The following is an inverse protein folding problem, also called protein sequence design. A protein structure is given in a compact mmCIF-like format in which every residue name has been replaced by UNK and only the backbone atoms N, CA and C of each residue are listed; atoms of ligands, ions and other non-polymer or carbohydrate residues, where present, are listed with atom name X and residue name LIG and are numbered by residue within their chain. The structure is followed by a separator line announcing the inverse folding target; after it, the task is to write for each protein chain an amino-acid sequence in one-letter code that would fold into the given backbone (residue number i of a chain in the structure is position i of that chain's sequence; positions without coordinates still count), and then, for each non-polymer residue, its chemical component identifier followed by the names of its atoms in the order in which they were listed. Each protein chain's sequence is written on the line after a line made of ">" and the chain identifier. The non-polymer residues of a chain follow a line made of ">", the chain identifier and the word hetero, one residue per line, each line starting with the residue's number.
data_IF_592165798306
#
_entry.id   IF_592165798306
#
_cell.length_a   1.000
_cell.length_b   1.000
_cell.length_c   1.000
_cell.angle_alpha   90.00
_cell.angle_beta   90.00
_cell.angle_gamma   90.00
#
_symmetry.space_group_name_H-M   'P 1'
#
loop_
_entity.id
_entity.type
_entity.pdbx_description
1 polymer ?
#
# COMPACT_ATOMS: atom_id res chain seq x y z
N UNK A 1 3.61 -16.51 26.80
CA UNK A 1 4.11 -16.61 25.53
C UNK A 1 4.42 -14.84 24.77
N UNK A 2 5.27 -14.96 24.31
CA UNK A 2 5.38 -13.13 23.80
C UNK A 2 4.44 -13.31 22.42
N UNK A 3 3.61 -12.35 22.63
CA UNK A 3 2.82 -11.80 21.68
C UNK A 3 3.50 -11.23 20.45
N UNK A 4 3.72 -11.47 19.46
CA UNK A 4 4.22 -11.39 18.08
C UNK A 4 3.38 -9.75 18.22
N UNK A 5 4.68 -8.87 17.93
CA UNK A 5 4.00 -7.18 18.04
C UNK A 5 3.21 -7.22 16.04
N UNK A 6 3.22 -7.56 15.46
CA UNK A 6 2.69 -7.50 14.07
C UNK A 6 1.22 -8.20 14.13
N UNK A 7 0.84 -9.40 14.48
CA UNK A 7 -0.45 -9.37 14.58
C UNK A 7 -1.17 -8.73 15.61
N UNK A 8 -0.41 -8.48 17.01
CA UNK A 8 -1.34 -7.81 17.86
C UNK A 8 -1.53 -6.04 17.16
N UNK A 9 -0.87 -5.48 15.91
CA UNK A 9 -1.19 -4.09 15.78
C UNK A 9 -2.41 -4.21 14.45
N UNK A 10 -2.46 -5.45 13.92
CA UNK A 10 -2.93 -5.63 12.98
C UNK A 10 -4.58 -6.04 13.50
N UNK A 11 -4.57 -6.68 14.36
CA UNK A 11 -6.27 -7.63 15.22
C UNK A 11 -6.81 -6.38 15.86
N UNK A 12 -5.41 -5.23 16.92
CA UNK A 12 -5.98 -3.73 16.82
C UNK A 12 -6.48 -3.11 16.16
N UNK A 13 -6.20 -2.94 15.05
CA UNK A 13 -6.42 -2.48 13.88
C UNK A 13 -7.93 -2.86 13.42
N UNK A 14 -7.87 -3.95 13.00
CA UNK A 14 -9.36 -4.75 12.64
C UNK A 14 -10.34 -4.42 13.33
N UNK A 15 -9.88 -4.45 14.46
CA UNK A 15 -10.96 -4.42 16.19
C UNK A 15 -11.84 -2.91 16.02
N UNK A 16 -10.65 -2.31 15.81
CA UNK A 16 -10.80 -0.81 15.96
C UNK A 16 -11.13 -0.09 14.69
N UNK A 17 -11.22 -0.53 13.61
CA UNK A 17 -12.05 -0.19 12.22
C UNK A 17 -12.29 1.04 11.81
N UNK A 18 -13.32 1.47 12.59
CA UNK A 18 -13.86 2.85 12.55
C UNK A 18 -13.67 4.14 13.44
N UNK A 19 -12.32 3.62 14.41
CA UNK A 19 -11.92 4.79 14.53
C UNK A 19 -10.34 5.25 13.87
N UNK A 20 -10.58 6.27 13.04
CA UNK A 20 -9.36 7.05 12.98
C UNK A 20 -8.03 7.09 13.30
N UNK A 21 -7.90 7.79 14.94
CA UNK A 21 -7.21 8.02 15.31
C UNK A 21 -6.25 6.77 15.61
N UNK A 22 -6.60 5.61 16.15
CA UNK A 22 -6.26 3.76 16.28
C UNK A 22 -5.63 3.48 14.74
N UNK A 23 -6.57 3.62 13.58
CA UNK A 23 -6.00 3.29 12.23
C UNK A 23 -4.79 4.52 12.20
N UNK A 24 -4.70 5.60 12.07
CA UNK A 24 -3.22 6.10 11.93
C UNK A 24 -2.53 6.35 12.68
N UNK A 25 -2.28 5.57 14.55
CA UNK A 25 -1.21 5.32 14.57
C UNK A 25 -0.65 3.63 14.44
N UNK A 26 -1.81 2.68 13.96
CA UNK A 26 -1.96 1.47 13.64
C UNK A 26 -0.93 1.54 12.23
N UNK A 27 -1.36 2.48 11.43
CA UNK A 27 0.35 2.62 10.35
C UNK A 27 1.14 3.17 10.44
N UNK A 28 1.24 3.97 11.71
CA UNK A 28 2.14 5.08 12.22
C UNK A 28 2.96 3.68 13.16
N UNK A 29 2.75 2.47 13.41
CA UNK A 29 3.52 1.90 13.81
C UNK A 29 4.43 0.40 12.80
N UNK A 30 3.34 0.60 11.89
CA UNK A 30 3.50 -0.67 10.50
C UNK A 30 5.05 0.53 9.78
N UNK A 31 4.41 1.73 9.69
CA UNK A 31 5.76 1.95 9.26
C UNK A 31 7.47 1.81 9.75
N UNK A 32 7.48 2.01 11.39
CA UNK A 32 8.32 1.77 11.69
C UNK A 32 8.82 -0.13 12.22
N UNK A 33 7.98 -0.72 11.82
CA UNK A 33 8.05 -2.23 11.68
C UNK A 33 8.67 -2.52 10.18
N UNK A 34 8.18 -1.97 9.41
CA UNK A 34 8.84 -2.33 8.30
C UNK A 34 10.24 -2.28 7.74
N UNK A 35 10.37 -1.31 8.38
CA UNK A 35 11.95 -0.72 7.98
C UNK A 35 13.11 -1.84 8.80
N UNK A 36 12.46 -3.05 9.92
CA UNK A 36 12.95 -4.43 10.28
C UNK A 36 12.73 -5.48 9.44
N UNK A 37 13.62 -5.90 8.68
CA UNK A 37 13.36 -6.83 7.91
C UNK A 37 12.53 -8.14 8.45
N UNK A 38 12.52 -8.18 9.68
CA UNK A 38 11.91 -9.85 10.17
C UNK A 38 10.17 -9.06 10.37
N UNK A 39 10.39 -8.22 10.80
CA UNK A 39 8.65 -7.35 10.98
C UNK A 39 7.96 -7.44 9.52
N UNK A 40 9.18 -6.64 8.53
CA UNK A 40 8.46 -5.99 7.19
C UNK A 40 8.06 -7.67 6.76
N UNK A 41 8.85 -8.71 6.51
CA UNK A 41 8.37 -10.04 6.33
C UNK A 41 6.78 -10.64 7.25
N UNK A 42 7.11 -10.80 8.24
CA UNK A 42 5.64 -10.97 9.18
C UNK A 42 4.16 -10.21 8.61
N UNK A 43 4.89 -8.67 8.57
CA UNK A 43 3.54 -7.55 7.88
C UNK A 43 2.99 -8.35 6.69
N UNK A 44 3.67 -8.64 5.68
CA UNK A 44 3.45 -8.84 4.51
C UNK A 44 2.82 -10.58 4.67
N UNK A 45 3.12 -11.11 5.41
CA UNK A 45 2.67 -12.59 5.65
C UNK A 45 0.91 -11.85 6.29
N UNK A 46 1.17 -11.40 7.36
CA UNK A 46 -0.11 -11.33 7.90
C UNK A 46 -1.48 -10.36 6.88
N UNK A 47 -1.03 -9.96 5.77
CA UNK A 47 -1.33 -9.06 4.76
C UNK A 47 -1.83 -7.46 5.65
N UNK A 48 -0.55 -6.64 5.56
CA UNK A 48 -0.63 -5.46 6.02
C UNK A 48 -1.05 -4.71 4.85
N UNK A 49 -1.00 -5.01 3.97
CA UNK A 49 -1.01 -4.24 2.67
C UNK A 49 -3.07 -3.84 2.46
N UNK A 50 -3.52 -5.17 2.59
CA UNK A 50 -4.99 -5.21 2.57
C UNK A 50 -5.23 -4.20 3.81
N UNK A 51 -4.84 -4.57 4.67
CA UNK A 51 -5.21 -3.60 6.31
C UNK A 51 -5.47 -2.43 5.66
N UNK A 52 -4.07 -1.82 5.22
CA UNK A 52 -3.57 -0.45 5.08
C UNK A 52 -4.59 0.15 3.69
N UNK A 53 -4.91 -0.58 3.14
CA UNK A 53 -5.79 -0.68 2.02
C UNK A 53 -7.20 -0.14 2.10
N UNK A 54 -7.73 -1.30 2.88
CA UNK A 54 -9.27 -0.96 3.72
C UNK A 54 -9.20 0.20 4.39
N UNK A 55 -8.42 0.52 5.28
CA UNK A 55 -8.04 1.49 6.49
C UNK A 55 -8.71 2.98 5.29
N UNK A 56 -7.58 3.15 4.41
CA UNK A 56 -7.30 4.02 3.39
C UNK A 56 -8.96 4.23 2.59
N UNK A 57 -9.67 3.32 2.56
CA UNK A 57 -11.10 3.72 1.66
C UNK A 57 -12.02 3.82 2.77
N UNK A 58 -11.93 3.09 3.87
CA UNK A 58 -12.84 3.47 5.63
C UNK A 58 -12.58 4.90 5.71
N UNK A 59 -11.65 5.41 5.56
CA UNK A 59 -11.02 7.03 6.06
C UNK A 59 -10.57 7.80 4.78
N UNK A 60 -11.50 7.69 4.06
CA UNK A 60 -10.58 8.59 2.93
C UNK A 60 -10.62 9.84 3.13
N UNK A 61 -11.28 10.63 4.11
CA UNK A 61 -11.93 11.94 4.91
C UNK A 61 -10.27 12.25 5.40
N UNK A 62 -9.50 11.20 6.23
CA UNK A 62 -8.61 11.71 7.32
C UNK A 62 -7.33 11.70 6.35
N UNK A 63 -6.91 13.17 6.33
CA UNK A 63 -5.51 13.10 6.25
C UNK A 63 -4.50 12.51 6.51
N UNK A 64 -4.43 12.34 8.31
CA UNK A 64 -3.73 11.87 9.28
C UNK A 64 -3.60 10.35 8.77
N UNK A 65 -4.84 9.68 8.35
CA UNK A 65 -4.76 8.12 8.00
C UNK A 65 -3.94 8.06 6.81
N UNK A 66 -4.81 8.35 6.09
CA UNK A 66 -3.87 8.43 4.94
C UNK A 66 -2.71 8.39 4.33
N UNK A 67 -2.02 9.57 5.04
CA UNK A 67 -0.73 10.39 5.02
C UNK A 67 0.32 8.89 5.23
N UNK A 68 0.12 8.47 6.59
CA UNK A 68 0.60 7.40 7.13
C UNK A 68 0.42 5.94 6.89
N UNK A 69 -0.67 5.72 5.96
CA UNK A 69 -0.78 4.67 5.11
C UNK A 69 -0.07 4.27 3.94
N UNK A 70 0.21 5.45 3.44
CA UNK A 70 1.13 5.87 1.83
C UNK A 70 2.40 5.33 2.35
N UNK A 71 2.85 5.98 3.76
CA UNK A 71 3.72 5.85 4.22
C UNK A 71 4.56 4.25 4.54
N UNK A 72 3.54 3.61 4.82
CA UNK A 72 3.43 2.22 5.49
C UNK A 72 3.75 1.34 3.88
N UNK A 73 2.95 2.37 2.90
CA UNK A 73 2.79 1.34 1.64
C UNK A 73 4.00 1.86 1.20
N UNK A 74 4.51 2.53 0.92
CA UNK A 74 6.02 2.64 0.17
C UNK A 74 6.86 1.86 0.87
N UNK A 75 7.21 1.60 1.89
CA UNK A 75 8.00 0.54 2.90
C UNK A 75 7.56 -0.83 2.13
N UNK A 76 6.26 -1.31 2.04
CA UNK A 76 5.56 -2.18 1.29
C UNK A 76 5.74 -2.92 0.06
N UNK A 77 5.45 -1.67 -0.60
CA UNK A 77 4.64 -2.71 -1.84
C UNK A 77 6.05 -3.67 -2.46
N UNK A 78 7.48 -3.09 -2.82
CA UNK A 78 8.43 -4.15 -3.09
C UNK A 78 8.12 -4.98 -2.84
N UNK A 79 7.57 -6.03 -1.86
CA UNK A 79 7.67 -6.91 -0.73
C UNK A 79 6.75 -8.03 -1.19
N UNK A 80 5.37 -7.25 -0.91
CA UNK A 80 4.42 -8.27 -0.32
C UNK A 80 3.25 -8.16 -1.65
N UNK A 81 2.85 -7.38 -2.37
CA UNK A 81 1.97 -7.11 -3.51
C UNK A 81 1.75 -8.55 -4.23
N UNK A 82 2.60 -8.88 -4.43
CA UNK A 82 2.39 -10.23 -5.53
C UNK A 82 3.10 -11.32 -4.89
N UNK A 83 3.20 -11.30 -3.21
CA UNK A 83 4.39 -12.31 -2.82
C UNK A 83 3.49 -14.29 -2.55
N UNK A 84 2.15 -13.73 -2.94
CA UNK A 84 0.99 -15.04 -2.92
C UNK A 84 1.36 -15.66 -4.25
N UNK A 85 1.42 -15.12 -5.18
CA UNK A 85 1.21 -15.31 -6.77
C UNK A 85 2.76 -16.01 -7.26
N UNK A 86 3.98 -15.98 -5.97
CA UNK A 86 4.46 -16.58 -6.47
C UNK A 86 5.08 -18.36 -6.70
N UNK A 87 3.63 -18.91 -5.47
CA UNK A 87 3.48 -20.36 -5.75
C UNK A 87 2.44 -20.77 -6.43
N UNK A 88 1.34 -19.78 -7.03
CA UNK A 88 0.84 -20.59 -7.99
C UNK A 88 1.10 -20.36 -9.49
N UNK A 89 1.18 -21.86 -9.87
CA UNK A 89 1.21 -21.49 -11.68
C UNK A 89 0.88 -20.38 -12.34
N UNK A 90 0.98 -20.23 -13.52
CA UNK A 90 0.48 -19.20 -14.19
C UNK A 90 -0.94 -20.04 -15.02
N UNK A 91 -1.51 -19.23 -14.93
CA UNK A 91 -3.45 -19.54 -15.62
C UNK A 91 -3.11 -20.47 -17.00
N UNK A 92 -2.34 -21.19 -17.31
CA UNK A 92 -2.05 -21.83 -18.46
C UNK A 92 -2.06 -23.04 -18.61
N UNK A 93 -1.67 -23.53 -16.83
CA UNK A 93 -1.71 -24.81 -16.68
C UNK A 93 -3.15 -25.27 -15.95
N UNK A 94 -4.36 -24.55 -16.24
CA UNK A 94 -5.39 -24.45 -15.49
C UNK A 94 -6.60 -24.47 -16.12
N UNK A 95 -6.51 -25.24 -17.48
CA UNK A 95 -7.26 -25.57 -18.39
C UNK A 95 -8.03 -26.89 -18.39
N UNK A 96 -8.45 -27.34 -16.83
CA UNK A 96 -9.49 -28.17 -16.32
C UNK A 96 -10.10 -27.47 -15.16
N UNK A 97 -11.59 -27.58 -15.40
CA UNK A 97 -12.49 -27.55 -14.46
C UNK A 97 -12.37 -27.34 -12.97
N UNK A 98 -12.47 -26.36 -12.46
CA UNK A 98 -12.56 -26.24 -11.36
C UNK A 98 -14.19 -26.15 -10.88
N UNK A 99 -14.87 -27.39 -11.03
CA UNK A 99 -16.28 -27.42 -10.69
C UNK A 99 -16.13 -26.88 -8.56
N UNK A 100 -16.77 -25.54 -8.62
CA UNK A 100 -17.56 -25.29 -7.16
C UNK A 100 -17.94 -26.45 -6.85
N UNK A 101 -17.23 -26.74 -5.25
CA UNK A 101 -17.97 -27.79 -4.58
C UNK A 101 -18.47 -27.03 -3.89
N UNK A 102 -19.83 -26.50 -3.71
CA UNK A 102 -20.81 -26.04 -2.78
C UNK A 102 -21.65 -26.79 -1.95
N UNK A 103 -20.85 -26.76 -0.62
CA UNK A 103 -21.66 -27.65 0.49
C UNK A 103 -23.33 -27.58 0.64
N UNK A 104 -23.35 -28.49 1.02
CA UNK A 104 -25.68 -28.61 1.44
C UNK A 104 -25.92 -27.20 1.67
N UNK A 105 -26.89 -26.85 1.72
CA UNK A 105 -27.76 -25.57 2.12
C UNK A 105 -28.04 -25.52 3.39
N UNK A 106 -28.46 -27.30 4.03
CA UNK A 106 -28.39 -27.48 5.14
C UNK A 106 -27.48 -26.87 6.36
N UNK A 107 -26.64 -26.37 6.22
CA UNK A 107 -25.34 -25.85 7.08
C UNK A 107 -25.32 -24.31 7.05
N UNK A 108 -25.76 -23.67 5.74
CA UNK A 108 -25.34 -22.14 6.16
C UNK A 108 -26.84 -21.57 7.12
N UNK A 109 -27.78 -22.47 7.58
CA UNK A 109 -28.27 -21.32 9.11
C UNK A 109 -27.85 -21.35 10.31
N UNK A 110 -26.63 -21.00 10.69
CA UNK A 110 -26.72 -20.50 12.10
C UNK A 110 -25.18 -19.78 12.35
N UNK A 111 -25.12 -18.57 11.61
CA UNK A 111 -24.47 -17.60 12.58
C UNK A 111 -23.79 -16.03 11.30
N UNK A 112 -25.22 -15.42 11.22
CA UNK A 112 -25.39 -14.17 10.55
C UNK A 112 -24.86 -13.10 11.56
N UNK A 113 -23.87 -12.64 11.45
CA UNK A 113 -23.48 -11.18 11.95
C UNK A 113 -23.09 -10.68 10.98
N UNK A 114 -23.80 -9.77 10.11
CA UNK A 114 -23.91 -8.83 9.14
C UNK A 114 -23.07 -8.39 8.95
N UNK A 115 -21.33 -8.30 8.53
CA UNK A 115 -20.78 -7.67 8.41
C UNK A 115 -19.41 -8.10 7.66
N UNK A 116 -19.27 -9.44 7.09
CA UNK A 116 -18.57 -9.62 6.24
C UNK A 116 -18.55 -9.30 4.84
N UNK A 117 -17.66 -8.03 4.99
CA UNK A 117 -17.99 -7.64 3.59
C UNK A 117 -16.27 -8.04 2.57
N UNK A 118 -16.52 -9.45 2.52
CA UNK A 118 -16.09 -10.04 1.29
C UNK A 118 -14.17 -9.78 1.22
N UNK A 119 -13.51 -10.36 1.37
CA UNK A 119 -12.52 -9.58 1.74
C UNK A 119 -12.04 -10.02 0.23
N UNK A 120 -12.05 -8.62 -0.79
CA UNK A 120 -11.96 -8.90 -2.28
C UNK A 120 -10.37 -8.82 -2.31
N UNK A 121 -10.23 -9.47 -3.42
CA UNK A 121 -9.01 -10.43 -3.83
C UNK A 121 -7.78 -9.11 -3.70
N UNK A 122 -6.53 -9.33 -2.84
CA UNK A 122 -5.08 -8.28 -3.17
C UNK A 122 -5.34 -8.11 -4.44
N UNK A 123 -6.15 -7.64 -4.96
CA UNK A 123 -6.04 -6.80 -6.77
C UNK A 123 -5.03 -5.75 -6.20
N UNK A 124 -3.69 -5.76 -7.21
CA UNK A 124 -2.70 -4.22 -7.54
C UNK A 124 -3.37 -3.17 -7.72
N UNK A 125 -4.41 -3.55 -8.36
CA UNK A 125 -5.82 -2.65 -9.15
C UNK A 125 -6.57 -1.84 -7.72
N UNK A 126 -6.74 -2.24 -6.66
CA UNK A 126 -7.43 -1.86 -5.41
C UNK A 126 -6.25 -1.30 -4.82
N UNK A 127 -4.92 -2.07 -4.82
CA UNK A 127 -3.91 -0.86 -4.32
C UNK A 127 -4.23 0.44 -4.88
N UNK A 128 -3.28 0.22 -6.03
CA UNK A 128 -3.04 1.60 -6.67
C UNK A 128 -4.15 2.44 -6.92
N UNK A 129 -5.83 1.70 -7.43
CA UNK A 129 -6.76 2.76 -7.02
C UNK A 129 -7.12 3.40 -5.55
N UNK A 130 -7.08 3.23 -4.46
CA UNK A 130 -6.64 3.40 -3.43
C UNK A 130 -5.59 4.35 -3.21
N UNK A 131 -4.80 4.20 -3.56
CA UNK A 131 -3.25 5.49 -3.70
C UNK A 131 -3.91 6.70 -4.51
N UNK A 132 -4.45 6.57 -5.65
CA UNK A 132 -4.85 7.30 -6.42
C UNK A 132 -5.78 8.40 -5.74
N UNK A 133 -6.61 7.50 -5.66
CA UNK A 133 -7.88 8.21 -4.97
C UNK A 133 -7.64 9.04 -3.75
N UNK A 134 -6.54 8.70 -2.65
CA UNK A 134 -5.56 9.42 -1.34
C UNK A 134 -5.17 10.46 -2.14
N UNK A 135 -3.91 10.30 -3.06
CA UNK A 135 -3.35 11.40 -3.66
C UNK A 135 -3.71 12.43 -4.16
N UNK A 136 -4.88 12.09 -5.37
CA UNK A 136 -5.80 12.99 -5.34
C UNK A 136 -6.50 14.07 -4.42
N UNK A 137 -6.94 13.33 -3.31
CA UNK A 137 -7.91 14.27 -2.59
C UNK A 137 -6.92 15.21 -1.71
N UNK A 138 -5.28 14.96 -1.31
CA UNK A 138 -4.64 15.88 -0.56
C UNK A 138 -3.90 16.30 -1.48
N UNK A 139 -3.84 16.37 -2.89
CA UNK A 139 -2.89 16.57 -3.67
C UNK A 139 -2.09 18.26 -3.47
N UNK A 140 -2.60 19.28 -3.19
CA UNK A 140 -2.47 20.43 -2.59
C UNK A 140 -1.39 20.34 -1.90
N UNK A 141 -1.27 19.58 -0.75
CA UNK A 141 -0.23 19.27 0.32
C UNK A 141 1.19 18.93 -0.57
N UNK A 142 1.91 19.49 -1.01
CA UNK A 142 3.39 19.09 -1.12
C UNK A 142 3.68 18.09 -0.81
N UNK A 143 4.14 18.10 0.68
CA UNK A 143 4.85 16.88 1.33
C UNK A 143 4.08 15.61 0.98
N UNK A 144 2.48 15.62 0.48
CA UNK A 144 1.72 14.54 1.02
C UNK A 144 1.81 13.97 -0.88
N UNK A 145 1.53 15.00 -1.56
CA UNK A 145 1.57 14.83 -2.71
C UNK A 145 3.34 14.24 -3.19
N UNK A 146 4.55 14.59 -3.00
CA UNK A 146 5.72 14.05 -2.72
C UNK A 146 5.57 12.48 -2.44
N UNK A 147 5.03 12.66 -1.26
CA UNK A 147 4.97 10.87 -0.69
C UNK A 147 4.43 9.69 -1.36
N UNK A 148 3.27 10.44 -2.04
CA UNK A 148 2.13 9.75 -2.83
C UNK A 148 2.43 9.18 -4.11
N UNK A 149 3.43 10.32 -5.02
CA UNK A 149 3.98 10.39 -6.26
C UNK A 149 5.30 9.00 -6.10
N UNK A 150 6.25 9.24 -4.97
CA UNK A 150 7.29 8.33 -4.86
C UNK A 150 6.45 6.68 -4.27
N UNK A 151 5.38 6.67 -3.96
CA UNK A 151 4.34 4.90 -3.68
C UNK A 151 4.47 4.70 -5.01
N UNK A 152 3.86 5.92 -6.04
CA UNK A 152 3.32 5.18 -7.42
C UNK A 152 4.53 5.22 -8.38
N UNK A 153 5.85 5.88 -8.15
CA UNK A 153 6.96 5.20 -8.64
C UNK A 153 7.41 3.70 -8.32
N UNK A 154 7.38 3.57 -6.77
CA UNK A 154 8.09 2.22 -6.29
C UNK A 154 6.68 0.82 -6.64
N UNK A 155 5.53 1.51 -7.22
CA UNK A 155 4.69 0.39 -7.57
C UNK A 155 5.37 0.13 -9.29
N UNK A 156 5.89 0.99 -9.89
CA UNK A 156 6.37 0.85 -11.57
C UNK A 156 7.83 0.24 -11.31
N UNK A 157 8.17 -0.16 -10.35
CA UNK A 157 9.33 -0.92 -9.91
C UNK A 157 9.30 -2.50 -10.47
N UNK A 158 7.83 -3.05 -10.27
CA UNK A 158 7.17 -4.28 -10.48
C UNK A 158 5.94 -4.25 -12.05
N UNK A 159 7.36 -4.79 -13.29
CA UNK A 159 6.47 -4.93 -14.06
C UNK A 159 4.99 -5.95 -14.39
N UNK A 160 4.72 -6.29 -13.29
CA UNK A 160 3.36 -6.40 -13.28
C UNK A 160 2.33 -6.04 -13.08
N UNK A 161 2.82 -4.21 -12.56
CA UNK A 161 1.88 -3.24 -11.96
C UNK A 161 2.01 -2.19 -13.07
N UNK A 162 2.62 -2.77 -14.51
CA UNK A 162 2.32 -1.63 -15.31
C UNK A 162 1.40 -1.40 -15.68
N UNK A 163 0.61 -2.83 -16.37
CA UNK A 163 -0.85 -2.96 -17.71
C UNK A 163 -1.94 -2.30 -16.69
N UNK A 164 -1.76 -2.13 -14.91
CA UNK A 164 -3.08 -1.63 -14.36
C UNK A 164 -2.39 0.11 -13.76
N UNK A 165 -1.22 0.23 -13.75
CA UNK A 165 -0.56 1.62 -13.51
C UNK A 165 -0.99 2.53 -14.69
N UNK A 166 -0.66 2.24 -16.05
CA UNK A 166 -1.41 2.59 -17.04
C UNK A 166 -3.03 2.51 -17.61
N UNK A 167 -3.82 1.57 -17.07
CA UNK A 167 -4.84 1.88 -17.14
C UNK A 167 -5.77 2.95 -16.39
N UNK A 168 -4.95 2.99 -15.46
CA UNK A 168 -5.28 3.87 -14.34
C UNK A 168 -4.89 5.07 -14.11
N UNK A 169 -4.34 5.80 -15.34
CA UNK A 169 -3.38 7.01 -15.77
C UNK A 169 -3.38 7.55 -14.51
N UNK A 170 -1.81 6.47 -13.90
CA UNK A 170 -0.78 7.10 -13.07
C UNK A 170 0.09 8.28 -13.51
N UNK A 171 0.64 7.96 -14.89
CA UNK A 171 0.84 9.13 -15.32
C UNK A 171 0.09 10.53 -15.54
N UNK A 172 -0.76 10.62 -16.06
CA UNK A 172 -1.56 11.43 -16.08
C UNK A 172 -1.57 12.63 -14.53
N UNK A 173 -1.89 11.74 -13.54
CA UNK A 173 -2.03 12.02 -12.13
C UNK A 173 -0.98 12.57 -11.64
N UNK A 174 0.50 12.05 -11.56
CA UNK A 174 2.07 12.37 -11.59
C UNK A 174 1.98 13.88 -12.19
N UNK A 175 1.55 14.05 -13.53
CA UNK A 175 1.97 15.25 -14.02
C UNK A 175 1.01 16.34 -13.48
N UNK A 176 -0.06 15.83 -13.14
CA UNK A 176 -0.72 17.20 -12.43
C UNK A 176 -0.35 17.48 -10.82
N UNK A 177 0.47 16.27 -10.27
CA UNK A 177 1.00 16.89 -9.08
C UNK A 177 2.29 17.42 -9.48
N UNK A 178 2.92 17.27 -10.43
CA UNK A 178 3.60 18.02 -10.85
C UNK A 178 3.86 19.77 -10.91
N UNK A 179 2.31 19.62 -11.70
CA UNK A 179 2.08 21.07 -12.39
C UNK A 179 1.46 21.84 -10.99
N UNK A 180 1.15 20.81 -9.81
CA UNK A 180 0.56 21.58 -8.99
C UNK A 180 1.91 22.30 -7.68
N UNK A 181 2.71 21.82 -7.90
CA UNK A 181 4.20 21.62 -7.41
C UNK A 181 4.99 21.78 -7.61
N UNK A 182 5.33 22.96 -8.66
CA UNK A 182 6.33 22.62 -9.85
C UNK A 182 7.98 23.20 -8.96
N UNK A 183 8.30 23.44 -8.03
CA UNK A 183 9.69 23.75 -7.33
C UNK A 183 9.70 22.52 -6.72
N UNK A 184 8.85 21.35 -6.84
CA UNK A 184 9.61 19.84 -5.76
C UNK A 184 10.27 18.59 -6.62
N UNK A 185 11.47 18.77 -6.53
CA UNK A 185 12.28 17.66 -7.34
C UNK A 185 12.01 16.79 -7.56
N UNK A 186 11.30 15.95 -6.09
CA UNK A 186 11.31 14.65 -5.90
C UNK A 186 9.64 14.55 -6.38
N UNK A 187 9.00 15.01 -7.22
CA UNK A 187 7.46 14.93 -7.88
C UNK A 187 8.19 14.63 -9.10
N UNK A 188 8.71 15.73 -9.55
CA UNK A 188 9.47 15.74 -11.07
C UNK A 188 10.25 14.42 -11.14
N UNK A 189 11.50 14.20 -10.17
CA UNK A 189 12.06 12.81 -10.36
C UNK A 189 11.53 11.19 -10.89
N UNK A 190 10.28 11.49 -9.55
CA UNK A 190 8.82 10.36 -9.31
C UNK A 190 8.19 10.15 -11.15
N UNK A 191 8.00 11.57 -11.69
CA UNK A 191 7.48 11.50 -12.87
C UNK A 191 8.44 10.88 -14.19
N UNK A 192 9.47 11.32 -13.80
CA UNK A 192 10.44 10.59 -15.02
C UNK A 192 10.69 9.21 -15.12
N UNK A 193 11.28 9.01 -13.83
CA UNK A 193 10.91 7.35 -13.47
C UNK A 193 10.01 6.67 -14.53
N UNK A 194 8.35 6.93 -13.26
CA UNK A 194 6.79 6.37 -13.65
C UNK A 194 6.80 6.54 -15.52
N UNK A 195 7.49 7.58 -16.21
CA UNK A 195 7.19 7.68 -18.01
C UNK A 195 7.95 6.91 -18.02
N UNK A 196 9.31 6.82 -17.74
CA UNK A 196 10.22 6.00 -17.99
C UNK A 196 10.18 4.44 -18.44
N UNK A 197 9.15 3.74 -17.12
CA UNK A 197 8.98 2.42 -16.49
C UNK A 197 7.79 1.60 -17.43
N UNK A 198 6.40 2.89 -17.25
CA UNK A 198 5.66 2.82 -18.22
C UNK A 198 5.63 2.91 -19.76
N UNK A 199 6.34 3.43 -19.92
CA UNK A 199 6.50 4.19 -21.20
C UNK A 199 7.43 3.02 -22.09
N UNK A 200 8.10 1.93 -21.38
CA UNK A 200 9.00 0.49 -21.78
C UNK A 200 8.05 -0.50 -22.21
N UNK A 201 6.97 -0.75 -22.18
CA UNK A 201 5.88 -1.55 -22.68
C UNK A 201 6.41 -1.74 -24.32
N UNK A 202 7.29 -2.16 -24.94
CA UNK A 202 7.92 -3.43 -25.92
C UNK A 202 8.41 -4.52 -25.02
N UNK A 203 7.47 -5.29 -25.83
CA UNK A 203 7.32 -6.53 -25.58
C UNK A 203 8.47 -7.17 -25.34
N UNK A 204 9.06 -7.39 -23.50
CA UNK A 204 10.14 -8.30 -24.03
C UNK A 204 9.77 -9.72 -23.25
N UNK A 205 10.26 -10.38 -23.64
CA UNK A 205 9.51 -12.26 -23.47
C UNK A 205 10.24 -12.18 -21.94
N UNK A 206 9.31 -13.24 -20.72
CA UNK A 206 9.81 -13.02 -19.64
C UNK A 206 10.75 -14.72 -19.88
N UNK A 207 11.94 -13.87 -19.50
CA UNK A 207 13.57 -14.79 -19.14
C UNK A 207 14.83 -13.75 -18.99
N UNK A 208 14.27 -13.23 -17.32
CA UNK A 208 15.45 -12.78 -16.63
C UNK A 208 15.08 -13.49 -15.00
N UNK A 209 16.23 -14.52 -15.37
CA UNK A 209 16.80 -15.36 -13.76
C UNK A 209 16.47 -14.02 -12.75
N UNK A 210 16.16 -14.16 -11.57
CA UNK A 210 15.97 -13.07 -10.84
C UNK A 210 17.05 -13.06 -9.67
N UNK A 211 18.39 -13.90 -9.60
CA UNK A 211 19.12 -13.98 -8.67
C UNK A 211 19.83 -12.80 -8.25
N UNK A 212 19.77 -11.53 -9.19
CA UNK A 212 20.52 -10.38 -8.87
C UNK A 212 20.72 -9.32 -8.54
N UNK A 213 19.27 -9.21 -8.45
CA UNK A 213 18.65 -8.46 -7.32
C UNK A 213 19.27 -7.55 -5.89
N UNK A 214 20.66 -7.37 -5.49
CA UNK A 214 21.08 -6.82 -4.49
C UNK A 214 20.43 -5.69 -3.76
N UNK A 215 19.59 -5.51 -3.08
CA UNK A 215 18.91 -4.44 -2.50
C UNK A 215 20.57 -3.59 -2.05
N UNK A 216 20.24 -2.31 -2.34
CA UNK A 216 21.26 -1.21 -1.85
C UNK A 216 20.07 -0.47 -1.10
N UNK A 217 20.30 -0.01 0.20
CA UNK A 217 19.04 0.81 0.88
C UNK A 217 19.19 1.92 0.13
N UNK A 218 18.01 2.52 -0.12
CA UNK A 218 17.93 3.94 0.22
C UNK A 218 17.54 4.83 1.17
N UNK A 219 19.15 4.97 1.45
CA UNK A 219 19.19 5.79 3.20
C UNK A 219 19.79 6.96 2.55
N UNK A 220 19.52 8.41 2.87
CA UNK A 220 18.92 8.78 4.49
C UNK A 220 18.05 9.81 4.56
N UNK A 221 17.18 9.78 3.64
CA UNK A 221 16.13 10.97 3.65
C UNK A 221 14.89 10.79 4.71
N UNK A 222 14.75 9.65 5.31
CA UNK A 222 13.92 9.67 6.51
C UNK A 222 14.13 9.94 7.57
N UNK A 223 15.32 10.29 8.56
CA UNK A 223 15.93 10.60 9.61
C UNK A 223 15.21 11.48 9.97
N UNK A 224 15.33 13.06 9.59
CA UNK A 224 15.40 14.37 9.73
C UNK A 224 14.12 14.61 10.28
N UNK A 225 12.71 14.46 9.31
CA UNK A 225 11.55 14.46 9.14
C UNK A 225 11.11 13.79 10.97
N UNK A 226 11.61 12.76 10.89
CA UNK A 226 11.29 12.16 11.98
C UNK A 226 11.30 12.88 13.65
N UNK A 227 12.60 13.77 13.50
CA UNK A 227 12.68 14.44 14.85
C UNK A 227 11.39 15.76 14.89
N UNK A 228 10.93 16.28 13.88
CA UNK A 228 9.94 17.55 14.04
C UNK A 228 8.32 17.01 13.78
N UNK A 229 7.66 15.88 14.01
CA UNK A 229 6.49 15.34 14.18
C UNK A 229 5.49 15.42 15.42
N UNK A 230 6.34 15.79 16.56
CA UNK A 230 6.28 16.03 17.72
C UNK A 230 6.32 17.31 18.25
N UNK A 231 5.30 18.07 17.83
CA UNK A 231 4.77 19.40 18.86
C UNK A 231 3.92 18.47 19.25
N UNK A 232 3.79 19.02 20.67
CA UNK A 232 3.24 18.47 22.11
C UNK A 232 1.67 19.98 22.00
N UNK A 233 0.49 19.12 21.40
CA UNK A 233 -0.63 19.82 21.47
C UNK A 233 -0.91 20.27 23.08
N UNK A 234 -0.86 21.56 23.34
CA UNK A 234 -0.41 22.89 24.36
C UNK A 234 -1.72 22.33 24.88
N UNK A 235 -0.87 22.78 26.21
CA UNK A 235 -1.35 22.85 27.89
C UNK A 235 -2.64 23.86 27.43
N UNK A 236 -4.01 23.67 27.08
CA UNK A 236 -5.31 24.28 27.34
C UNK A 236 -5.42 23.91 28.92
N UNK A 237 -5.73 25.28 29.88
CA UNK A 237 -5.74 25.51 30.93
C UNK A 237 -7.57 25.11 31.07
N UNK A 238 -7.53 24.36 32.12
CA UNK A 238 -9.50 24.41 32.59
C UNK A 238 -9.00 25.81 33.51
N UNK A 239 -10.07 26.55 33.39
CA UNK A 239 -10.85 27.27 34.24
C UNK A 239 -11.60 26.24 34.86
#
# INVERSE_FOLDING_TARGET
>A
FPVSVVPSVLSTMRFHRARARVQEMGAWAMVNLALQTPMRDALVEEDAIITLVSNMERHIDDKGVQYRSIFALINLVNFGLWRHHRNTPPPEELEEEVVYFLPPESEMKSTMTTEDEEFAPRSPQRVIASCLASITRFMEDDLFADRGCLLLYNLTLDARNHSQLDKLDVIGLVQRAAATHPNNATIKSSLDGVMSKIGQIEVTPLAASYSDYRWQPIAPFVTDQMRNGCHPLGQQHYD
#
